data_IF_538753543426
#
_entry.id   IF_538753543426
#
_cell.length_a   1.000
_cell.length_b   1.000
_cell.length_c   1.000
_cell.angle_alpha   90.00
_cell.angle_beta   90.00
_cell.angle_gamma   90.00
#
_symmetry.space_group_name_H-M   'P 1'
#
loop_
_entity.id
_entity.type
_entity.pdbx_description
1 polymer ?
#
# COMPACT_ATOMS: atom_id res chain seq x y z
N UNK A 1 -24.15 47.19 -5.08
CA UNK A 1 -22.85 46.50 -5.39
C UNK A 1 -23.52 45.09 -4.72
N UNK A 2 -24.11 43.84 -5.67
CA UNK A 2 -24.24 42.86 -5.03
C UNK A 2 -23.18 41.83 -4.70
N UNK A 3 -22.18 41.58 -4.37
CA UNK A 3 -21.44 40.69 -4.07
C UNK A 3 -21.72 38.87 -4.73
N UNK A 4 -21.05 38.76 -5.89
CA UNK A 4 -21.38 37.29 -5.83
C UNK A 4 -20.63 36.42 -5.00
N UNK A 5 -21.66 35.54 -4.27
CA UNK A 5 -21.17 34.79 -3.50
C UNK A 5 -20.86 33.30 -4.63
N UNK A 6 -19.42 33.25 -4.67
CA UNK A 6 -19.21 31.70 -5.46
C UNK A 6 -19.21 30.36 -4.78
N UNK A 7 -20.34 29.74 -5.82
CA UNK A 7 -21.19 28.76 -5.57
C UNK A 7 -19.48 27.42 -5.72
N UNK A 8 -18.95 27.00 -4.53
CA UNK A 8 -17.94 26.18 -4.94
C UNK A 8 -18.47 25.11 -5.38
N UNK A 9 -18.23 24.28 -6.28
CA UNK A 9 -18.09 22.94 -6.96
C UNK A 9 -18.82 21.80 -5.88
N UNK A 10 -19.99 21.45 -6.06
CA UNK A 10 -20.67 20.36 -5.48
C UNK A 10 -19.52 19.12 -5.35
N UNK A 11 -19.30 19.08 -4.15
CA UNK A 11 -18.34 17.55 -3.57
C UNK A 11 -19.27 16.63 -4.17
N UNK A 12 -19.23 15.79 -5.32
CA UNK A 12 -19.60 14.96 -5.53
C UNK A 12 -18.65 13.59 -4.47
N UNK A 13 -19.58 13.59 -3.14
CA UNK A 13 -19.12 12.09 -2.48
C UNK A 13 -19.29 11.12 -3.19
N UNK A 14 -17.77 10.53 -2.81
CA UNK A 14 -17.50 9.15 -3.90
C UNK A 14 -18.20 8.02 -3.14
N UNK A 15 -18.64 6.88 -3.81
CA UNK A 15 -19.27 6.40 -3.77
C UNK A 15 -18.33 5.56 -2.16
N UNK A 16 -18.95 4.72 -1.27
CA UNK A 16 -18.62 4.52 -0.45
C UNK A 16 -18.42 2.69 -0.73
N UNK A 17 -17.17 1.80 -0.59
CA UNK A 17 -17.40 0.87 -0.84
C UNK A 17 -18.22 -0.63 0.13
N UNK A 18 -19.14 -1.30 -0.69
CA UNK A 18 -19.61 -2.18 0.59
C UNK A 18 -19.52 -3.35 0.51
N UNK A 19 -19.70 -4.70 1.39
CA UNK A 19 -18.85 -5.36 1.83
C UNK A 19 -19.74 -6.07 0.57
N UNK A 20 -19.04 -6.87 0.07
CA UNK A 20 -19.18 -7.79 -1.15
C UNK A 20 -18.92 -7.56 -2.45
N UNK A 21 -18.77 -5.90 -2.46
CA UNK A 21 -18.48 -5.29 -3.83
C UNK A 21 -17.08 -5.47 -4.36
N UNK A 22 -16.51 -5.52 -5.54
CA UNK A 22 -15.10 -5.76 -6.21
C UNK A 22 -13.94 -4.45 -5.58
N UNK A 23 -12.98 -4.70 -5.30
CA UNK A 23 -11.80 -3.90 -4.92
C UNK A 23 -11.72 -2.83 -5.97
N UNK A 24 -11.30 -1.63 -5.28
CA UNK A 24 -11.35 -0.03 -6.57
C UNK A 24 -10.38 0.51 -5.48
N UNK A 25 -9.71 1.42 -6.81
CA UNK A 25 -9.08 2.58 -6.42
C UNK A 25 -9.99 3.72 -6.58
N UNK A 26 -9.48 4.42 -6.53
CA UNK A 26 -9.72 6.60 -7.15
C UNK A 26 -8.81 7.30 -7.69
N UNK A 27 -9.52 7.27 -8.72
CA UNK A 27 -8.74 7.75 -9.76
C UNK A 27 -9.44 9.22 -10.20
N UNK A 28 -8.90 10.27 -10.58
CA UNK A 28 -9.79 11.45 -10.97
C UNK A 28 -10.95 11.41 -10.39
N UNK A 29 -11.27 11.14 -9.02
CA UNK A 29 -12.74 10.98 -8.67
C UNK A 29 -13.67 10.17 -9.12
N UNK A 30 -13.38 9.26 -10.01
CA UNK A 30 -13.75 7.88 -10.46
C UNK A 30 -13.25 6.55 -9.49
N UNK A 31 -13.76 5.49 -9.11
CA UNK A 31 -14.26 3.88 -9.10
C UNK A 31 -13.13 2.83 -10.18
N UNK A 32 -11.92 2.92 -9.92
CA UNK A 32 -11.49 2.18 -11.04
C UNK A 32 -11.43 1.03 -10.52
N UNK A 33 -12.07 0.04 -10.93
CA UNK A 33 -11.99 -1.38 -10.11
C UNK A 33 -10.34 -2.48 -10.27
N UNK A 34 -10.02 -2.66 -9.40
CA UNK A 34 -8.94 -3.14 -9.10
C UNK A 34 -8.94 -4.48 -9.87
N UNK A 35 -7.86 -5.69 -10.66
CA UNK A 35 -7.54 -6.64 -11.08
C UNK A 35 -7.62 -7.35 -9.88
N UNK A 36 -8.11 -8.95 -9.79
CA UNK A 36 -8.12 -9.40 -8.73
C UNK A 36 -7.00 -9.97 -9.03
N UNK A 37 -6.33 -10.26 -7.52
CA UNK A 37 -4.55 -11.06 -7.57
C UNK A 37 -4.92 -12.25 -7.47
N UNK A 38 -3.96 -13.08 -7.97
CA UNK A 38 -3.68 -14.34 -8.14
C UNK A 38 -3.68 -15.28 -7.16
N UNK A 39 -3.51 -17.01 -6.68
CA UNK A 39 -3.82 -16.77 -5.59
C UNK A 39 -2.31 -16.86 -4.99
N UNK A 40 -1.02 -17.49 -6.13
CA UNK A 40 0.45 -17.14 -5.45
C UNK A 40 0.33 -15.52 -5.26
N UNK A 41 0.54 -15.01 -5.66
CA UNK A 41 0.45 -13.35 -5.50
C UNK A 41 0.37 -12.89 -4.10
N UNK A 42 -1.58 -13.43 -3.38
CA UNK A 42 -1.76 -13.59 -2.23
C UNK A 42 -1.52 -13.89 -1.88
N UNK A 43 -1.03 -15.22 -1.49
CA UNK A 43 -0.28 -15.96 -0.01
C UNK A 43 0.91 -14.98 0.09
N UNK A 44 1.50 -14.49 -1.44
CA UNK A 44 3.14 -14.09 -0.57
C UNK A 44 2.78 -12.56 -0.47
N UNK A 45 1.85 -11.94 -0.28
CA UNK A 45 1.11 -10.88 0.18
C UNK A 45 0.93 -10.77 1.83
N UNK A 46 0.05 -11.84 1.90
CA UNK A 46 -0.36 -12.20 3.17
C UNK A 46 1.08 -12.68 4.41
N UNK A 47 1.99 -13.28 3.18
CA UNK A 47 2.83 -14.20 4.11
C UNK A 47 3.78 -12.97 4.47
N UNK A 48 4.30 -11.96 4.04
CA UNK A 48 4.77 -10.36 4.09
C UNK A 48 4.13 -9.97 4.83
N UNK A 49 2.59 -9.77 5.09
CA UNK A 49 2.13 -9.06 6.06
C UNK A 49 1.97 -9.45 7.35
N UNK A 50 2.04 -10.60 7.48
CA UNK A 50 2.16 -11.70 8.68
C UNK A 50 3.43 -11.50 9.60
N UNK A 51 4.62 -11.35 9.03
CA UNK A 51 5.72 -11.13 9.50
C UNK A 51 5.65 -10.06 9.90
N UNK A 52 5.22 -8.43 8.44
CA UNK A 52 5.59 -7.41 9.55
C UNK A 52 5.03 -6.85 10.62
N UNK A 53 3.36 -7.77 10.49
CA UNK A 53 2.59 -7.50 11.38
C UNK A 53 3.24 -8.16 12.96
N UNK A 54 3.51 -9.54 13.52
CA UNK A 54 4.15 -9.68 14.24
C UNK A 54 5.51 -8.76 14.68
N UNK A 55 6.46 -8.03 14.23
CA UNK A 55 7.18 -7.54 13.98
C UNK A 55 6.71 -6.17 14.47
N UNK A 56 5.45 -5.87 14.01
CA UNK A 56 5.04 -4.14 14.29
C UNK A 56 4.26 -4.46 15.26
N UNK A 57 3.55 -5.60 15.73
CA UNK A 57 2.75 -5.89 16.92
C UNK A 57 3.62 -5.78 18.34
N UNK A 58 4.80 -6.79 18.02
CA UNK A 58 5.58 -6.97 19.17
C UNK A 58 6.48 -5.45 19.83
N UNK A 59 6.61 -4.71 18.89
CA UNK A 59 7.23 -3.33 19.10
C UNK A 59 6.36 -2.10 19.37
N UNK A 60 4.97 -2.53 19.00
CA UNK A 60 3.98 -1.55 18.95
C UNK A 60 3.88 -0.38 17.96
N UNK A 61 4.46 -0.72 16.91
CA UNK A 61 4.61 0.40 16.09
C UNK A 61 3.72 1.43 15.12
N UNK A 62 2.77 0.40 15.19
CA UNK A 62 1.52 0.63 14.37
C UNK A 62 0.20 -0.36 13.84
N UNK A 63 0.36 -0.11 12.53
CA UNK A 63 -1.48 -1.08 12.05
C UNK A 63 -0.43 -1.41 10.49
N UNK A 64 -0.25 -2.83 10.17
CA UNK A 64 -0.34 -3.49 9.37
C UNK A 64 -1.60 -3.72 9.20
N UNK A 65 -1.91 -3.99 7.48
CA UNK A 65 -3.10 -3.60 6.94
C UNK A 65 -3.24 -4.07 5.37
N UNK A 66 -4.11 -5.27 5.06
CA UNK A 66 -4.13 -5.55 3.27
C UNK A 66 -5.09 -4.94 2.59
N UNK A 67 -5.01 -4.80 1.76
CA UNK A 67 -6.03 -4.11 0.92
C UNK A 67 -7.04 -3.38 0.89
N UNK A 68 -6.59 -1.97 2.31
CA UNK A 68 -7.21 -1.38 2.25
C UNK A 68 -6.91 -0.30 1.44
N UNK A 69 -8.35 0.69 1.68
CA UNK A 69 -8.31 1.55 0.47
C UNK A 69 -7.99 2.74 1.21
N UNK A 70 -6.57 3.77 0.79
CA UNK A 70 -6.51 4.68 1.34
C UNK A 70 -6.69 6.01 0.66
N UNK A 71 -7.67 6.61 1.00
CA UNK A 71 -7.55 8.37 0.98
C UNK A 71 -6.86 8.91 0.88
N UNK A 72 -6.16 10.35 -0.13
CA UNK A 72 -5.42 10.76 0.03
C UNK A 72 -5.62 12.38 0.18
N UNK A 73 -5.90 12.74 1.59
CA UNK A 73 -6.23 14.34 2.37
C UNK A 73 -6.29 15.41 1.62
N UNK A 74 -4.85 15.53 0.88
CA UNK A 74 -4.81 16.56 0.35
C UNK A 74 -5.63 16.49 -1.57
N UNK A 75 -6.22 15.13 -1.96
CA UNK A 75 -7.02 15.14 -3.22
C UNK A 75 -7.88 14.20 -2.69
N UNK A 76 -9.34 14.44 -2.62
CA UNK A 76 -10.15 13.60 -2.10
C UNK A 76 -10.71 12.90 -3.50
N UNK A 77 -10.04 13.35 -4.81
CA UNK A 77 -10.11 12.73 -5.87
C UNK A 77 -9.49 11.45 -6.38
N UNK A 78 -8.09 11.13 -5.13
CA UNK A 78 -7.01 10.23 -5.10
C UNK A 78 -7.20 9.43 -3.90
N UNK A 79 -7.28 7.75 -4.74
CA UNK A 79 -7.13 7.07 -3.56
C UNK A 79 -5.99 5.58 -3.90
N UNK A 80 -5.96 5.05 -3.16
CA UNK A 80 -4.77 3.90 -3.73
C UNK A 80 -4.79 2.76 -2.49
N UNK A 81 -4.61 1.26 -3.10
CA UNK A 81 -5.65 -0.08 -2.31
C UNK A 81 -4.23 -0.54 -2.70
N UNK A 82 -2.78 -0.17 -2.07
CA UNK A 82 -2.09 -1.46 -1.50
C UNK A 82 -2.41 -2.82 -1.20
N UNK A 83 -1.46 -3.83 -1.87
CA UNK A 83 -1.80 -5.09 -1.57
C UNK A 83 -1.43 -5.90 0.07
N UNK A 84 -0.16 -4.62 0.74
CA UNK A 84 -0.03 -4.50 2.26
C UNK A 84 0.57 -3.46 2.42
N UNK A 85 -0.19 -2.55 3.92
CA UNK A 85 0.81 -1.06 3.96
C UNK A 85 0.50 -1.25 5.58
N UNK A 86 1.77 0.07 6.00
CA UNK A 86 1.81 0.03 7.67
C UNK A 86 1.57 1.50 7.45
N UNK A 87 0.79 1.90 8.82
CA UNK A 87 0.63 2.70 8.91
C UNK A 87 1.03 2.90 10.39
N UNK A 88 1.94 4.31 10.99
CA UNK A 88 2.42 4.42 12.25
C UNK A 88 1.63 4.82 13.27
N UNK A 89 1.90 4.51 14.01
CA UNK A 89 1.39 4.75 15.44
C UNK A 89 0.46 5.99 16.00
N UNK A 90 1.89 6.81 14.94
CA UNK A 90 1.68 8.27 14.83
C UNK A 90 0.65 8.93 14.04
N UNK A 91 0.28 8.18 12.93
CA UNK A 91 -0.12 8.79 11.67
C UNK A 91 -1.77 7.73 12.65
N UNK A 92 -1.85 6.92 12.59
CA UNK A 92 -2.76 6.10 13.46
C UNK A 92 -3.58 7.38 14.76
N UNK A 93 -2.91 7.98 15.48
CA UNK A 93 -4.04 8.89 16.48
C UNK A 93 -3.98 10.23 15.69
N UNK A 94 -3.63 10.56 14.78
CA UNK A 94 -4.22 11.98 13.76
C UNK A 94 -5.50 11.31 13.42
N UNK A 95 -5.19 10.23 12.37
CA UNK A 95 -6.52 9.44 12.08
C UNK A 95 -6.69 8.21 12.44
N UNK A 96 -7.77 8.05 13.28
CA UNK A 96 -7.96 6.32 13.97
C UNK A 96 -8.50 5.47 12.75
N UNK A 97 -8.04 4.31 12.70
CA UNK A 97 -8.72 3.04 12.16
C UNK A 97 -10.39 3.47 12.32
N UNK A 98 -10.79 3.21 10.80
CA UNK A 98 -11.92 3.71 10.48
C UNK A 98 -12.71 2.29 10.84
N UNK A 99 -13.96 2.42 11.31
CA UNK A 99 -15.05 0.66 11.58
C UNK A 99 -14.91 0.53 10.31
N UNK A 100 -15.57 0.89 9.35
CA UNK A 100 -16.46 0.69 7.53
C UNK A 100 -15.44 2.10 6.66
N UNK A 101 -15.76 1.53 5.82
CA UNK A 101 -14.95 2.22 4.31
C UNK A 101 -13.78 2.38 4.08
N UNK A 102 -13.29 3.37 3.70
CA UNK A 102 -12.32 3.39 3.65
C UNK A 102 -11.20 4.43 4.56
N UNK A 103 -9.43 4.43 4.63
CA UNK A 103 -9.39 5.20 5.03
C UNK A 103 -8.78 6.41 4.88
N UNK A 104 -8.93 7.52 5.73
CA UNK A 104 -8.31 8.92 5.16
C UNK A 104 -7.17 8.84 5.99
N UNK A 105 -6.20 8.45 5.60
CA UNK A 105 -4.84 8.62 6.02
C UNK A 105 -3.51 8.07 5.10
N UNK A 106 -2.46 8.87 4.98
CA UNK A 106 -1.28 8.16 3.99
C UNK A 106 -0.70 7.04 4.52
N UNK A 107 -0.19 5.85 4.11
CA UNK A 107 0.53 5.12 5.01
C UNK A 107 1.93 5.44 4.65
N UNK A 108 2.79 5.13 6.01
CA UNK A 108 4.20 5.02 5.89
C UNK A 108 4.93 3.98 4.56
N UNK A 109 4.32 3.19 4.88
CA UNK A 109 4.59 1.85 3.82
C UNK A 109 3.87 1.62 3.14
N UNK A 110 3.74 1.81 1.61
CA UNK A 110 2.88 0.82 0.59
C UNK A 110 3.69 -0.18 0.17
N UNK A 111 2.99 -1.69 0.05
CA UNK A 111 3.65 -2.81 -0.72
C UNK A 111 2.52 -3.18 -2.14
N UNK A 112 3.48 -3.01 -3.34
CA UNK A 112 2.24 -3.95 -4.36
C UNK A 112 3.21 -5.21 -4.84
N UNK A 113 2.37 -6.04 -4.62
CA UNK A 113 2.94 -7.68 -5.63
C UNK A 113 2.82 -7.58 -6.97
N UNK A 114 4.05 -7.33 -7.65
CA UNK A 114 3.60 -7.20 -8.94
C UNK A 114 3.15 -8.91 -10.16
N UNK A 115 2.18 -8.72 -10.38
CA UNK A 115 1.61 -10.23 -11.19
C UNK A 115 2.06 -9.65 -13.25
N UNK A 116 2.46 -10.82 -13.58
CA UNK A 116 2.59 -10.98 -14.99
C UNK A 116 1.74 -10.13 -15.90
N UNK A 117 0.52 -9.64 -15.53
CA UNK A 117 -0.09 -9.06 -15.98
C UNK A 117 -0.57 -7.50 -15.88
N UNK A 118 0.20 -6.85 -14.73
CA UNK A 118 0.15 -5.23 -14.29
C UNK A 118 1.13 -5.02 -15.64
N UNK A 119 0.59 -3.55 -16.08
CA UNK A 119 1.07 -2.65 -16.63
C UNK A 119 2.24 -1.83 -15.95
N UNK A 120 3.73 -1.58 -16.30
CA UNK A 120 4.68 -1.10 -16.00
C UNK A 120 4.26 0.50 -15.75
N UNK A 121 3.46 1.34 -16.71
CA UNK A 121 2.94 2.60 -16.44
C UNK A 121 2.30 2.68 -15.37
N UNK A 122 1.36 1.89 -15.16
CA UNK A 122 0.23 2.13 -13.62
C UNK A 122 1.08 1.97 -12.59
N UNK A 123 2.01 1.13 -12.22
CA UNK A 123 2.70 0.97 -11.61
C UNK A 123 3.72 1.86 -11.10
N UNK A 124 4.17 3.05 -12.10
CA UNK A 124 5.10 3.78 -12.08
C UNK A 124 4.20 5.08 -11.61
N UNK A 125 2.69 5.57 -12.49
CA UNK A 125 1.84 6.10 -11.40
C UNK A 125 1.74 5.91 -10.13
N UNK A 126 1.50 4.87 -9.55
CA UNK A 126 1.72 4.35 -8.25
C UNK A 126 2.52 5.06 -7.57
N UNK A 127 3.54 4.26 -8.13
CA UNK A 127 4.79 4.98 -7.36
C UNK A 127 4.87 6.47 -7.10
N UNK A 128 4.89 7.32 -7.98
CA UNK A 128 4.73 8.63 -7.85
C UNK A 128 3.83 9.50 -7.12
N UNK A 129 2.38 9.07 -7.39
CA UNK A 129 1.59 8.78 -6.26
C UNK A 129 1.53 9.14 -4.89
N UNK A 130 1.96 7.77 -4.58
CA UNK A 130 2.60 7.28 -3.35
C UNK A 130 3.62 8.15 -3.05
N UNK A 131 4.34 8.74 -3.34
CA UNK A 131 5.91 9.47 -2.56
C UNK A 131 5.15 11.08 -2.80
N UNK A 132 4.55 11.42 -3.95
CA UNK A 132 3.55 12.68 -3.73
C UNK A 132 2.69 13.38 -2.76
N UNK A 133 2.12 12.44 -2.03
CA UNK A 133 1.37 12.21 -0.93
C UNK A 133 2.05 12.11 0.27
N UNK A 134 3.24 11.49 0.04
CA UNK A 134 4.03 11.22 1.43
C UNK A 134 4.47 9.86 1.89
N UNK A 135 3.60 8.96 1.55
CA UNK A 135 4.23 7.63 1.99
C UNK A 135 6.04 7.52 1.98
N UNK A 136 6.54 7.22 2.79
CA UNK A 136 7.70 6.94 2.79
C UNK A 136 8.84 5.98 2.54
N UNK A 137 8.54 4.54 2.70
CA UNK A 137 8.26 3.97 1.73
C UNK A 137 7.54 3.21 0.29
N UNK A 138 8.16 2.84 -0.80
CA UNK A 138 7.32 1.29 -1.17
C UNK A 138 7.95 0.63 -1.70
N UNK A 139 7.70 -0.57 -1.53
CA UNK A 139 8.44 -1.63 -1.90
C UNK A 139 7.35 -2.67 -2.95
N UNK A 140 8.18 -2.89 -3.98
CA UNK A 140 7.93 -3.57 -4.67
C UNK A 140 8.15 -4.92 -5.14
N UNK A 141 7.48 -6.03 -4.83
CA UNK A 141 7.36 -7.20 -4.74
C UNK A 141 7.53 -8.21 -6.26
N UNK A 142 8.35 -8.49 -6.83
CA UNK A 142 8.61 -9.21 -8.08
C UNK A 142 8.50 -10.78 -8.46
N UNK A 143 7.41 -11.36 -7.96
CA UNK A 143 7.60 -12.84 -7.42
C UNK A 143 8.25 -14.11 -8.13
N UNK A 144 7.94 -13.59 -10.06
CA UNK A 144 8.51 -14.55 -10.62
C UNK A 144 9.93 -13.98 -11.00
N UNK A 145 10.76 -13.26 -10.47
CA UNK A 145 12.30 -12.85 -10.33
C UNK A 145 12.66 -13.17 -9.03
N UNK A 146 11.79 -13.67 -7.94
CA UNK A 146 12.38 -13.34 -6.37
C UNK A 146 13.02 -12.30 -6.51
N UNK A 147 12.75 -11.68 -6.14
CA UNK A 147 12.92 -9.89 -6.14
C UNK A 147 12.35 -8.71 -5.59
N UNK A 148 12.95 -8.02 -4.63
CA UNK A 148 11.67 -6.67 -3.50
C UNK A 148 12.55 -6.01 -4.63
N UNK A 149 12.26 -4.65 -4.54
CA UNK A 149 12.22 -3.44 -4.85
C UNK A 149 12.44 -2.25 -3.88
N UNK A 150 12.81 -1.88 -2.87
CA UNK A 150 12.61 -0.74 -1.69
C UNK A 150 13.06 0.54 -2.54
N UNK A 151 11.88 1.25 -2.99
CA UNK A 151 11.81 3.02 -2.89
C UNK A 151 12.02 3.36 -1.94
N UNK A 152 12.66 4.55 -1.60
CA UNK A 152 12.93 5.02 -0.02
C UNK A 152 12.26 6.45 -1.01
N UNK A 153 12.49 6.59 -2.57
CA UNK A 153 12.47 7.74 -3.04
C UNK A 153 12.19 7.26 -4.55
N UNK A 154 11.69 8.05 -5.42
CA UNK A 154 11.60 7.99 -7.03
C UNK A 154 12.80 7.98 -7.47
N UNK A 155 14.00 8.40 -7.01
CA UNK A 155 15.40 8.18 -7.08
C UNK A 155 16.29 7.36 -6.49
N UNK A 156 15.69 6.85 -5.38
CA UNK A 156 16.55 6.08 -4.37
C UNK A 156 16.06 4.71 -4.33
N UNK A 157 16.73 3.53 -4.91
CA UNK A 157 15.91 2.24 -5.12
C UNK A 157 16.70 1.26 -4.96
N UNK A 158 16.80 0.42 -3.93
CA UNK A 158 17.57 -0.61 -3.38
C UNK A 158 16.99 -2.20 -4.10
N UNK A 159 17.85 -2.82 -4.52
CA UNK A 159 17.44 -4.37 -5.16
C UNK A 159 17.68 -5.29 -4.70
N UNK A 160 16.78 -5.80 -4.10
CA UNK A 160 17.59 -6.93 -2.55
C UNK A 160 16.77 -8.72 -4.11
N UNK A 161 17.73 -9.24 -3.87
CA UNK A 161 17.65 -10.59 -4.42
C UNK A 161 17.22 -11.52 -3.39
N UNK A 162 16.52 -12.93 -3.90
CA UNK A 162 16.41 -13.70 -2.57
C UNK A 162 16.95 -14.20 -1.63
N UNK A 163 18.65 -14.11 -1.98
CA UNK A 163 19.77 -14.56 -1.01
C UNK A 163 19.86 -13.73 -0.45
N UNK A 164 19.07 -11.82 -0.20
CA UNK A 164 19.51 -10.91 0.80
C UNK A 164 18.18 -10.51 1.66
N UNK A 165 18.52 -10.00 2.94
CA UNK A 165 17.69 -9.41 3.71
C UNK A 165 16.85 -7.90 3.86
N UNK A 166 15.44 -7.93 3.72
CA UNK A 166 15.00 -6.73 4.02
C UNK A 166 15.31 -6.06 5.56
N UNK A 167 16.04 -5.14 5.36
CA UNK A 167 15.99 -4.76 7.03
C UNK A 167 15.15 -3.43 6.67
N UNK A 168 14.89 -3.43 8.18
CA UNK A 168 13.63 -2.23 8.22
C UNK A 168 14.24 -0.80 8.25
N UNK A 169 15.33 -0.56 8.61
CA UNK A 169 15.77 0.74 8.24
C UNK A 169 14.90 1.85 9.88
N UNK A 170 14.21 2.92 9.17
CA UNK A 170 13.86 4.29 9.86
C UNK A 170 12.29 3.22 10.65
N UNK A 171 12.05 2.58 9.65
CA UNK A 171 10.15 2.20 9.55
C UNK A 171 9.94 1.48 10.48
N UNK A 172 10.79 0.46 10.47
CA UNK A 172 11.09 -1.05 11.40
C UNK A 172 12.59 -1.21 12.19
N UNK A 173 12.73 -0.55 13.35
CA UNK A 173 13.85 -0.44 13.66
C UNK A 173 14.74 -1.75 14.21
N UNK A 174 15.14 -2.66 13.86
CA UNK A 174 15.69 -3.97 13.90
C UNK A 174 14.96 -4.77 13.30
N UNK A 175 14.10 -4.62 12.47
CA UNK A 175 13.60 -5.50 11.14
C UNK A 175 15.15 -6.13 10.90
N UNK A 176 14.87 -7.61 10.68
CA UNK A 176 15.30 -8.15 9.07
C UNK A 176 14.85 -9.90 9.12
N UNK A 177 14.54 -9.65 7.67
CA UNK A 177 13.36 -10.65 7.39
C UNK A 177 14.59 -10.80 5.93
N UNK A 178 14.88 -12.17 6.24
CA UNK A 178 15.22 -12.66 4.84
C UNK A 178 14.04 -13.23 3.63
N UNK A 179 14.84 -12.83 2.60
CA UNK A 179 13.61 -12.86 1.30
C UNK A 179 13.66 -14.20 1.16
N UNK A 180 14.72 -15.35 1.34
CA UNK A 180 14.50 -16.59 0.92
C UNK A 180 13.33 -17.36 1.61
N UNK A 181 13.55 -17.25 3.06
CA UNK A 181 12.05 -17.31 4.08
C UNK A 181 10.55 -16.75 3.59
N UNK A 182 10.49 -15.60 3.17
CA UNK A 182 9.44 -14.98 2.25
C UNK A 182 9.33 -15.82 1.50
N UNK A 183 9.55 -16.23 -0.10
CA UNK A 183 9.50 -16.75 -0.85
C UNK A 183 9.52 -18.29 -0.64
N UNK A 184 9.99 -19.17 0.52
CA UNK A 184 9.72 -20.54 1.22
C UNK A 184 8.58 -20.67 1.96
N UNK A 185 7.76 -19.75 2.23
CA UNK A 185 6.17 -19.93 3.00
C UNK A 185 5.69 -19.84 1.83
N UNK A 186 5.76 -19.49 0.80
CA UNK A 186 4.47 -19.68 -0.45
C UNK A 186 5.09 -20.77 -0.73
N UNK A 187 6.34 -21.60 -1.13
CA UNK A 187 6.44 -22.67 -2.03
C UNK A 187 5.58 -23.85 -1.28
N UNK A 188 4.27 -24.46 -1.41
CA UNK A 188 3.62 -25.41 -0.72
C UNK A 188 4.19 -26.15 -1.89
N UNK A 189 5.51 -27.16 -1.21
CA UNK A 189 5.75 -28.51 -1.40
C UNK A 189 5.71 -29.00 -2.87
N UNK A 190 6.68 -28.82 -3.56
CA UNK A 190 7.29 -29.58 -4.39
C UNK A 190 7.44 -31.38 -3.73
#
# INVERSE_FOLDING_TARGET
MATALLDAPPTTAVPICRDGESLYEIIDGELKESEPMGAYMTLLAFALATRLNDFVNSHKLGIVITEMLFRFQRDPNRGRRPDVAFVSRERCRQSPLPKEGDWDVVPDLAVEVVSPTNDATELEEKLLEYFRFGVRQVWVLHPEHRRLYVHESLRKVSVLNEDDSILGGELFPGLVLPLAELFAAVSLAE
#
